data_IF_253070265300
#
_entry.id   IF_253070265300
#
_cell.length_a   1.000
_cell.length_b   1.000
_cell.length_c   1.000
_cell.angle_alpha   90.00
_cell.angle_beta   90.00
_cell.angle_gamma   90.00
#
_symmetry.space_group_name_H-M   'P 1'
#
loop_
_entity.id
_entity.type
_entity.pdbx_description
1 polymer ?
#
# COMPACT_ATOMS: atom_id res chain seq x y z
N UNK A 1 -10.78 1.26 14.21
CA UNK A 1 -10.50 0.99 13.12
C UNK A 1 -10.63 1.96 11.87
N UNK A 2 -9.76 1.88 11.26
CA UNK A 2 -9.78 3.33 10.50
C UNK A 2 -10.24 2.76 8.97
N UNK A 3 -10.41 3.52 8.42
CA UNK A 3 -11.59 3.93 6.93
C UNK A 3 -9.67 3.67 5.80
N UNK A 4 -10.53 2.35 4.84
CA UNK A 4 -9.06 2.49 3.83
C UNK A 4 -9.70 3.18 2.37
N UNK A 5 -9.11 3.83 2.09
CA UNK A 5 -9.05 4.66 0.26
C UNK A 5 -8.21 4.45 -0.54
N UNK A 6 -8.88 3.94 -1.23
CA UNK A 6 -7.69 3.53 -2.77
C UNK A 6 -8.06 4.70 -3.82
N UNK A 7 -6.94 4.89 -4.01
CA UNK A 7 -6.94 6.01 -5.54
C UNK A 7 -7.23 5.18 -6.78
N UNK A 8 -7.23 5.45 -7.42
CA UNK A 8 -7.15 5.00 -8.73
C UNK A 8 -6.06 4.32 -9.19
N UNK A 9 -4.90 5.20 -9.14
CA UNK A 9 -3.75 4.28 -9.55
C UNK A 9 -3.40 2.88 -8.57
N UNK A 10 -4.09 3.02 -7.26
CA UNK A 10 -3.97 1.62 -6.49
C UNK A 10 -4.94 1.07 -6.64
N UNK A 11 -6.49 0.96 -7.63
CA UNK A 11 -6.99 -0.26 -7.83
C UNK A 11 -6.53 -0.59 -9.27
N UNK A 12 -5.91 0.18 -9.75
CA UNK A 12 -5.59 -0.49 -10.99
C UNK A 12 -4.65 -1.42 -11.28
N UNK A 13 -3.64 -1.37 -10.36
CA UNK A 13 -2.83 -2.05 -10.04
C UNK A 13 -3.17 -3.76 -9.31
N UNK A 14 -3.65 -3.25 -7.88
CA UNK A 14 -4.18 -4.22 -7.59
C UNK A 14 -4.96 -5.02 -7.91
N UNK A 15 -6.20 -4.40 -8.50
CA UNK A 15 -6.94 -5.57 -9.73
C UNK A 15 -6.48 -6.40 -10.98
N UNK A 16 -5.14 -6.35 -10.68
CA UNK A 16 -4.48 -7.47 -11.62
C UNK A 16 -3.82 -8.35 -11.01
N UNK A 17 -3.71 -8.07 -10.03
CA UNK A 17 -2.83 -9.10 -8.96
C UNK A 17 -3.75 -10.09 -8.03
N UNK A 18 -4.68 -9.83 -7.45
CA UNK A 18 -5.33 -9.43 -6.59
C UNK A 18 -6.80 -10.18 -6.45
N UNK A 19 -6.90 -11.27 -6.07
CA UNK A 19 -8.27 -11.55 -5.32
C UNK A 19 -9.39 -10.48 -4.70
N UNK A 20 -10.88 -10.34 -4.48
CA UNK A 20 -11.34 -9.63 -3.28
C UNK A 20 -11.07 -9.96 -2.23
N UNK A 21 -11.08 -11.36 -1.58
CA UNK A 21 -10.48 -11.91 -0.36
C UNK A 21 -9.04 -11.48 -0.54
N UNK A 22 -7.87 -11.43 -1.09
CA UNK A 22 -6.80 -11.12 -0.49
C UNK A 22 -6.71 -9.89 -0.36
N UNK A 23 -7.51 -9.07 -0.92
CA UNK A 23 -7.59 -7.53 -0.52
C UNK A 23 -8.35 -7.09 0.77
N UNK A 24 -9.34 -7.90 0.91
CA UNK A 24 -9.81 -8.03 2.10
C UNK A 24 -8.99 -8.08 3.05
N UNK A 25 -8.28 -8.83 3.19
CA UNK A 25 -7.30 -9.70 4.49
C UNK A 25 -6.33 -8.87 4.37
N UNK A 26 -5.74 -7.91 3.63
CA UNK A 26 -4.79 -6.97 3.50
C UNK A 26 -5.55 -5.88 3.94
N UNK A 27 -6.05 -5.25 3.75
CA UNK A 27 -6.93 -4.23 4.36
C UNK A 27 -7.26 -4.37 5.97
N UNK A 28 -7.85 -5.38 6.10
CA UNK A 28 -8.15 -5.65 7.54
C UNK A 28 -6.43 -5.63 8.51
N UNK A 29 -5.76 -6.63 8.37
CA UNK A 29 -4.75 -5.90 8.85
C UNK A 29 -4.36 -4.43 8.73
N UNK A 30 -3.92 -3.91 7.70
CA UNK A 30 -3.27 -2.57 7.76
C UNK A 30 -4.57 -1.62 8.55
N UNK A 31 -5.50 -1.57 8.49
CA UNK A 31 -6.44 -1.10 9.44
C UNK A 31 -6.57 -0.98 10.83
N UNK A 32 -5.81 -2.07 10.94
CA UNK A 32 -5.78 -2.45 12.69
C UNK A 32 -4.80 -2.23 13.11
N UNK A 33 -3.80 -1.64 12.42
CA UNK A 33 -2.22 -1.32 12.64
C UNK A 33 -1.72 -0.29 11.70
N UNK A 34 -2.05 0.60 11.49
CA UNK A 34 -1.88 1.71 10.24
C UNK A 34 -0.32 2.19 10.29
N UNK A 35 0.63 1.77 11.61
CA UNK A 35 1.46 2.33 11.56
C UNK A 35 2.99 0.47 11.28
N UNK A 36 2.06 -0.35 10.55
CA UNK A 36 2.81 -1.52 10.10
C UNK A 36 3.94 -1.50 9.04
N UNK A 37 3.16 -0.49 8.06
CA UNK A 37 4.39 -0.07 6.80
C UNK A 37 5.90 0.95 7.26
N UNK A 38 7.15 0.35 7.10
CA UNK A 38 7.57 1.26 7.33
C UNK A 38 7.89 3.04 6.68
N UNK A 39 8.17 3.99 7.27
CA UNK A 39 8.44 5.51 6.75
C UNK A 39 9.08 5.14 5.29
N UNK A 40 8.64 5.83 4.59
CA UNK A 40 9.77 5.89 3.36
C UNK A 40 10.42 7.70 3.93
N UNK A 41 11.95 7.79 3.74
CA UNK A 41 12.27 8.99 4.27
C UNK A 41 11.84 10.10 3.27
N UNK A 42 12.16 11.39 3.69
CA UNK A 42 11.63 12.54 2.72
C UNK A 42 10.17 12.47 1.73
N UNK A 43 9.54 11.15 2.02
CA UNK A 43 8.11 11.19 1.35
C UNK A 43 7.20 12.01 1.82
N UNK A 44 7.57 12.74 3.22
CA UNK A 44 6.10 13.24 3.00
C UNK A 44 5.00 12.32 4.17
N UNK A 45 5.38 11.52 4.43
CA UNK A 45 4.73 10.53 5.38
C UNK A 45 4.36 8.61 4.71
N UNK A 46 4.92 8.83 3.54
CA UNK A 46 4.42 7.70 3.19
C UNK A 46 5.41 6.05 3.98
N UNK A 47 4.25 5.28 3.81
CA UNK A 47 5.17 3.91 4.62
C UNK A 47 4.83 3.16 3.58
N UNK A 48 5.47 1.95 3.27
CA UNK A 48 5.87 1.12 2.34
C UNK A 48 5.68 -0.53 3.66
N UNK A 49 4.89 -1.30 3.09
CA UNK A 49 4.61 -2.82 3.20
C UNK A 49 4.62 -3.39 2.52
N UNK A 50 5.36 -4.28 2.77
CA UNK A 50 5.78 -5.87 1.90
C UNK A 50 4.64 -6.82 2.08
N UNK A 51 3.47 -7.58 1.14
CA UNK A 51 2.50 -8.32 1.79
C UNK A 51 3.06 -9.37 0.58
N UNK A 52 3.11 -10.95 1.04
CA UNK A 52 3.03 -12.14 0.33
C UNK A 52 1.68 -12.65 0.49
N UNK A 53 1.08 -13.32 -0.63
CA UNK A 53 0.08 -14.17 -1.18
C UNK A 53 0.07 -15.03 -0.84
N UNK A 54 -0.42 -15.49 -0.47
CA UNK A 54 -0.99 -17.38 0.13
C UNK A 54 -0.53 -17.86 -1.05
N UNK A 55 0.62 -19.27 -0.68
CA UNK A 55 1.03 -19.76 -1.56
C UNK A 55 1.90 -19.24 -2.53
N UNK A 56 2.46 -18.24 -2.74
CA UNK A 56 3.29 -17.49 -3.36
C UNK A 56 4.41 -17.94 -2.93
N UNK A 57 4.88 -17.85 -1.97
CA UNK A 57 6.23 -17.91 -1.14
C UNK A 57 7.08 -16.32 -1.35
N UNK A 58 7.97 -16.33 -1.82
CA UNK A 58 9.11 -14.97 -1.96
C UNK A 58 8.60 -14.10 -2.89
N UNK A 59 8.37 -15.22 -3.77
CA UNK A 59 8.48 -14.45 -5.20
C UNK A 59 6.94 -13.84 -5.42
N UNK A 60 5.81 -14.26 -4.58
CA UNK A 60 4.80 -13.63 -5.18
C UNK A 60 4.12 -12.46 -4.17
N UNK A 61 5.41 -11.76 -3.46
CA UNK A 61 5.09 -10.26 -2.61
C UNK A 61 4.89 -9.30 -3.60
N UNK A 62 3.71 -8.58 -2.72
CA UNK A 62 4.32 -7.01 -3.63
C UNK A 62 3.94 -6.05 -2.44
N UNK A 63 4.66 -4.78 -3.02
CA UNK A 63 4.68 -3.79 -1.89
C UNK A 63 3.80 -2.94 -2.52
N UNK A 64 3.07 -2.00 -1.14
CA UNK A 64 2.12 -1.20 -0.83
C UNK A 64 2.65 0.12 -0.78
N UNK A 65 2.41 0.92 -0.95
CA UNK A 65 2.67 2.74 -0.42
C UNK A 65 1.33 2.79 0.21
N UNK A 66 1.47 3.86 1.03
CA UNK A 66 -0.14 4.47 1.92
C UNK A 66 0.56 5.63 2.67
N UNK A 67 -0.80 6.12 2.84
CA UNK A 67 -0.18 7.48 3.96
C UNK A 67 -1.78 7.39 4.85
N UNK A 68 -1.08 7.63 5.85
CA UNK A 68 -2.37 7.60 6.97
C UNK A 68 -2.88 9.08 7.06
N UNK A 69 -4.10 9.71 7.19
CA UNK A 69 -4.65 10.80 7.76
C UNK A 69 -5.17 10.64 9.29
N UNK A 70 -4.63 10.20 9.78
CA UNK A 70 -4.95 10.25 11.23
C UNK A 70 -6.16 10.92 12.04
N UNK A 71 -6.16 12.25 11.67
CA UNK A 71 -7.30 12.92 12.08
C UNK A 71 -8.61 12.87 11.37
N UNK A 72 -8.73 12.34 10.37
CA UNK A 72 -10.17 11.23 9.31
C UNK A 72 -10.03 10.19 9.62
N UNK A 73 -9.41 9.71 10.42
CA UNK A 73 -9.18 8.11 10.61
C UNK A 73 -9.13 7.37 9.02
N UNK A 74 -8.56 7.82 8.33
CA UNK A 74 -7.99 7.16 6.71
C UNK A 74 -6.52 6.73 6.71
N UNK A 75 -6.51 5.87 5.78
CA UNK A 75 -5.63 5.11 5.18
C UNK A 75 -5.64 4.99 3.40
N UNK A 76 -4.82 5.85 3.36
CA UNK A 76 -4.66 6.21 1.50
C UNK A 76 -4.20 5.46 1.29
N UNK A 77 -4.39 4.07 0.45
CA UNK A 77 -3.73 3.57 -0.53
C UNK A 77 -3.21 3.78 -1.74
N UNK A 78 -2.16 4.47 -1.75
CA UNK A 78 -1.71 5.32 -2.98
C UNK A 78 -1.11 4.79 -3.70
N UNK A 79 0.21 3.42 -3.90
CA UNK A 79 0.61 2.68 -4.90
C UNK A 79 0.62 1.20 -4.28
N UNK A 80 0.86 0.38 -6.00
CA UNK A 80 0.77 -1.40 -5.68
C UNK A 80 1.43 -1.62 -6.88
N UNK A 81 2.49 -2.40 -6.50
CA UNK A 81 3.65 -2.74 -7.55
C UNK A 81 4.32 -4.08 -6.71
N UNK A 82 4.60 -5.37 -8.01
CA UNK A 82 4.57 -6.42 -7.84
C UNK A 82 6.19 -6.25 -7.61
N UNK A 83 6.58 -6.56 -7.05
CA UNK A 83 8.61 -6.67 -6.24
C UNK A 83 9.18 -6.78 -7.38
N UNK A 84 8.95 -7.42 -8.70
CA UNK A 84 9.77 -7.55 -10.04
C UNK A 84 9.71 -6.21 -10.76
N UNK A 85 8.54 -5.35 -11.12
CA UNK A 85 7.93 -4.38 -12.10
C UNK A 85 8.73 -2.75 -11.62
N UNK A 86 8.72 -2.66 -10.13
CA UNK A 86 9.59 -1.48 -9.69
C UNK A 86 9.54 -1.76 -8.37
N UNK A 87 11.46 -1.91 -7.61
CA UNK A 87 12.07 -2.02 -6.85
C UNK A 87 11.67 -0.79 -5.60
N UNK A 88 11.94 0.69 -6.50
CA UNK A 88 11.88 1.68 -5.70
C UNK A 88 11.27 3.06 -6.83
N UNK A 89 10.40 3.70 -5.43
CA UNK A 89 9.85 5.09 -6.18
C UNK A 89 10.63 6.27 -5.52
N UNK A 90 10.35 6.92 -5.35
CA UNK A 90 11.45 8.35 -5.75
C UNK A 90 10.23 9.15 -4.15
N UNK A 91 10.62 9.65 -3.83
CA UNK A 91 10.09 10.65 -2.53
C UNK A 91 9.45 11.46 -2.99
N UNK A 92 9.58 11.74 -4.29
CA UNK A 92 9.39 13.21 -4.76
C UNK A 92 8.33 12.76 -5.50
N UNK A 93 8.33 11.19 -6.16
CA UNK A 93 7.13 10.91 -6.66
C UNK A 93 5.78 10.69 -6.09
N UNK A 94 6.40 10.49 -4.97
CA UNK A 94 5.37 9.26 -4.07
C UNK A 94 4.30 11.11 -3.44
N UNK A 95 5.02 12.27 -3.27
CA UNK A 95 4.52 13.52 -3.17
C UNK A 95 3.84 13.98 -3.99
N UNK A 96 3.98 13.92 -5.22
CA UNK A 96 3.11 14.06 -6.46
C UNK A 96 1.57 13.59 -6.55
N UNK A 97 1.67 12.04 -5.78
CA UNK A 97 0.72 11.50 -5.72
C UNK A 97 -0.45 11.72 -4.36
N UNK A 98 0.32 13.04 -3.34
CA UNK A 98 -0.36 12.81 -2.30
C UNK A 98 -1.28 14.29 -2.84
N UNK A 99 -0.30 14.77 -3.55
CA UNK A 99 -0.85 16.39 -3.78
C UNK A 99 -1.35 16.56 -4.59
#
# INVERSE_FOLDING_TARGET
>A
MYTIVETETFKKQADKFWTTEERLECFTQIASDPFIGDVILKSGGFRKVRWSRAGMGKRGGVHLIYFNVLEDGLIVMSYFYAKNEQENILASELQKLKG
#
